data_IF_661469194040
#
_entry.id   IF_661469194040
#
_cell.length_a   1.000
_cell.length_b   1.000
_cell.length_c   1.000
_cell.angle_alpha   90.00
_cell.angle_beta   90.00
_cell.angle_gamma   90.00
#
_symmetry.space_group_name_H-M   'P 1'
#
loop_
_entity.id
_entity.type
_entity.pdbx_description
1 polymer ?
#
# COMPACT_ATOMS: atom_id res chain seq x y z
N UNK A 1 5.38 -13.42 -4.64
CA UNK A 1 5.73 -12.18 -5.15
C UNK A 1 7.03 -11.33 -4.87
N UNK A 2 7.75 -11.02 -6.13
CA UNK A 2 9.03 -10.48 -5.77
C UNK A 2 9.26 -8.96 -6.01
N UNK A 3 9.94 -8.20 -6.07
CA UNK A 3 10.39 -6.79 -5.89
C UNK A 3 11.83 -6.59 -6.32
N UNK A 4 12.16 -5.60 -7.56
CA UNK A 4 13.36 -4.85 -7.68
C UNK A 4 13.58 -4.18 -6.46
N UNK A 5 14.10 -3.94 -5.12
CA UNK A 5 13.95 -3.12 -4.27
C UNK A 5 14.95 -1.80 -4.29
N UNK A 6 16.11 -2.31 -5.39
CA UNK A 6 16.54 -0.67 -5.75
C UNK A 6 16.17 -0.15 -6.99
N UNK A 7 15.25 -0.39 -7.84
CA UNK A 7 14.14 -0.15 -8.45
C UNK A 7 12.81 1.03 -7.40
N UNK A 8 12.80 -0.04 -6.35
CA UNK A 8 11.21 0.76 -5.41
C UNK A 8 12.38 1.67 -4.59
N UNK A 9 13.43 1.66 -3.83
CA UNK A 9 13.88 2.92 -3.44
C UNK A 9 14.30 4.06 -4.11
N UNK A 10 14.12 3.83 -5.56
CA UNK A 10 14.54 5.15 -6.45
C UNK A 10 12.74 5.62 -6.38
N UNK A 11 12.32 4.75 -6.80
CA UNK A 11 10.27 4.89 -6.51
C UNK A 11 9.99 5.94 -5.33
N UNK A 12 10.66 5.01 -4.18
CA UNK A 12 10.52 5.95 -2.96
C UNK A 12 10.95 7.13 -2.61
N UNK A 13 12.21 7.23 -3.37
CA UNK A 13 12.77 9.01 -3.58
C UNK A 13 12.04 9.59 -3.87
N UNK A 14 11.23 9.71 -4.97
CA UNK A 14 9.94 10.38 -5.66
C UNK A 14 9.22 10.57 -5.25
N UNK A 15 8.54 9.55 -4.44
CA UNK A 15 6.67 9.31 -3.73
C UNK A 15 7.33 10.06 -2.45
N UNK A 16 8.26 9.99 -1.28
CA UNK A 16 8.30 10.95 0.03
C UNK A 16 8.27 12.03 -0.35
N UNK A 17 9.46 12.99 -1.39
CA UNK A 17 9.05 14.18 -1.68
C UNK A 17 7.76 14.71 -1.40
N UNK A 18 6.72 13.95 -2.70
CA UNK A 18 5.52 14.58 -3.09
C UNK A 18 4.82 14.54 -1.90
N UNK A 19 4.91 13.74 -0.96
CA UNK A 19 3.79 13.07 0.04
C UNK A 19 4.35 14.53 1.58
N UNK A 20 5.74 14.72 1.59
CA UNK A 20 6.25 15.75 2.44
C UNK A 20 4.95 17.01 3.18
N UNK A 21 4.56 17.19 2.61
CA UNK A 21 3.41 18.99 2.74
C UNK A 21 2.53 18.03 3.17
N UNK A 22 1.76 17.12 2.92
CA UNK A 22 0.76 16.28 3.43
C UNK A 22 0.84 14.95 5.12
N UNK A 23 2.30 15.41 5.62
CA UNK A 23 2.62 14.84 6.80
C UNK A 23 2.15 15.90 7.92
N UNK A 24 1.43 15.18 8.66
CA UNK A 24 1.94 16.25 10.37
C UNK A 24 2.96 16.61 10.50
N UNK A 25 3.70 17.31 11.57
CA UNK A 25 4.69 18.11 11.60
C UNK A 25 5.08 16.93 12.63
N UNK A 26 4.56 16.49 13.42
CA UNK A 26 4.87 15.57 14.63
C UNK A 26 5.66 14.29 13.64
N UNK A 27 4.68 13.84 12.76
CA UNK A 27 5.18 12.47 12.09
C UNK A 27 6.08 12.93 11.01
N UNK A 28 6.45 14.08 10.90
CA UNK A 28 7.80 14.08 9.65
C UNK A 28 9.49 13.93 9.73
N UNK A 29 9.19 13.56 11.16
CA UNK A 29 10.77 12.71 11.47
C UNK A 29 10.36 11.09 11.18
N UNK A 30 9.17 10.42 10.77
CA UNK A 30 9.46 9.33 10.68
C UNK A 30 10.11 9.02 9.15
N UNK A 31 9.90 9.95 8.23
CA UNK A 31 10.11 9.76 6.52
C UNK A 31 11.08 9.59 6.26
N UNK A 32 12.47 10.46 6.87
CA UNK A 32 13.75 10.36 6.50
C UNK A 32 14.47 9.16 7.16
N UNK A 33 13.71 8.42 8.35
CA UNK A 33 14.07 7.19 9.15
C UNK A 33 13.46 6.06 7.92
N UNK A 34 12.18 6.37 7.87
CA UNK A 34 12.16 5.29 6.72
C UNK A 34 13.23 5.01 5.27
N UNK A 35 13.32 6.24 4.62
CA UNK A 35 14.09 5.84 3.60
C UNK A 35 15.47 5.66 4.11
N UNK A 36 16.07 5.92 5.53
CA UNK A 36 16.97 4.88 5.39
C UNK A 36 17.13 3.54 5.64
N UNK A 37 16.01 3.13 6.88
CA UNK A 37 15.79 1.49 6.92
C UNK A 37 15.71 0.87 5.59
N UNK A 38 15.01 1.46 4.13
CA UNK A 38 14.92 0.91 3.55
C UNK A 38 16.09 0.99 2.59
N UNK A 39 17.24 1.63 2.90
CA UNK A 39 19.12 1.76 2.36
C UNK A 39 19.30 0.82 3.25
N UNK A 40 19.44 1.08 4.36
CA UNK A 40 20.36 0.17 5.26
C UNK A 40 20.01 -1.23 4.96
N UNK A 41 19.02 -1.52 4.61
CA UNK A 41 18.37 -3.13 4.67
C UNK A 41 18.61 -3.56 2.93
N UNK A 42 19.00 -2.97 2.33
CA UNK A 42 19.18 -3.33 0.89
C UNK A 42 20.44 -3.08 1.25
N UNK A 43 21.32 -2.86 2.01
CA UNK A 43 23.23 -2.36 1.42
C UNK A 43 23.86 -3.27 2.44
N UNK A 44 23.42 -3.58 3.67
CA UNK A 44 23.96 -4.86 4.85
C UNK A 44 23.57 -6.13 3.83
N UNK A 45 23.12 -6.50 2.65
CA UNK A 45 22.87 -7.97 2.71
C UNK A 45 22.59 -8.76 3.77
N UNK A 46 21.32 -8.47 4.43
CA UNK A 46 20.97 -9.49 5.42
C UNK A 46 19.69 -10.51 4.48
N UNK A 47 20.30 -11.79 4.61
CA UNK A 47 19.47 -12.66 4.19
C UNK A 47 17.89 -12.51 4.32
N UNK A 48 17.42 -11.21 5.45
CA UNK A 48 15.68 -10.82 5.68
C UNK A 48 15.66 -9.75 6.42
N UNK A 49 14.79 -8.76 5.78
CA UNK A 49 14.49 -7.68 6.73
C UNK A 49 13.33 -7.30 6.78
N UNK A 50 12.98 -6.10 7.75
CA UNK A 50 11.50 -5.82 8.15
C UNK A 50 11.73 -4.09 7.91
N UNK A 51 10.86 -4.12 6.85
CA UNK A 51 10.90 -2.24 6.43
C UNK A 51 9.31 -2.39 7.19
N UNK A 52 8.96 -1.16 8.12
CA UNK A 52 8.28 -1.44 9.13
C UNK A 52 7.82 0.36 9.49
N UNK A 53 6.29 0.86 9.90
CA UNK A 53 6.07 2.36 10.54
C UNK A 53 6.06 1.42 12.00
N UNK A 54 6.95 1.34 12.95
CA UNK A 54 6.34 1.02 14.23
C UNK A 54 5.60 2.31 14.76
N UNK A 55 5.26 3.54 14.42
CA UNK A 55 4.22 4.45 14.96
C UNK A 55 3.93 4.71 13.64
N UNK A 56 2.26 4.95 13.49
CA UNK A 56 1.70 5.89 12.52
C UNK A 56 2.48 7.35 12.26
N UNK A 57 2.33 7.25 10.47
CA UNK A 57 2.22 8.59 9.76
C UNK A 57 1.48 9.09 10.21
N UNK A 58 0.79 10.13 10.54
CA UNK A 58 -0.76 10.93 10.43
C UNK A 58 -0.51 12.12 9.08
N UNK A 59 -1.41 11.92 8.99
CA UNK A 59 -1.26 12.92 8.15
C UNK A 59 -1.95 14.50 8.92
N UNK A 60 -1.21 15.43 7.81
CA UNK A 60 -2.52 17.19 7.81
C UNK A 60 -3.35 16.76 7.78
N UNK A 61 -4.93 18.01 8.09
CA UNK A 61 -6.27 17.64 8.24
C UNK A 61 -6.55 17.38 6.69
N UNK A 62 -7.13 16.70 6.48
CA UNK A 62 -7.59 16.53 4.94
C UNK A 62 -9.17 17.60 4.83
N UNK A 63 -9.65 18.19 3.82
CA UNK A 63 -10.41 19.02 3.80
C UNK A 63 -11.34 19.43 2.80
N UNK A 64 -11.24 17.94 2.07
CA UNK A 64 -11.71 17.31 1.09
C UNK A 64 -11.61 15.78 0.85
N UNK A 65 -13.17 15.80 1.62
CA UNK A 65 -13.59 14.14 1.13
C UNK A 65 -15.25 13.92 0.34
N UNK A 66 -15.23 13.60 -0.33
CA UNK A 66 -16.31 13.10 -1.02
C UNK A 66 -17.23 14.52 -1.97
N UNK A 67 -16.61 15.87 -2.01
CA UNK A 67 -16.91 16.79 -1.98
C UNK A 67 -16.15 17.72 -3.17
N UNK A 68 -16.69 18.43 -4.55
CA UNK A 68 -16.21 18.57 -5.31
C UNK A 68 -16.04 20.49 -4.79
N UNK A 69 -16.25 20.71 -3.79
CA UNK A 69 -15.71 22.27 -3.05
C UNK A 69 -15.57 22.08 -1.91
N UNK A 70 -14.23 22.13 -0.83
CA UNK A 70 -14.05 22.42 0.30
C UNK A 70 -15.17 22.85 1.57
N UNK A 71 -16.02 23.25 0.93
CA UNK A 71 -17.08 24.08 2.08
C UNK A 71 -18.32 22.78 2.64
N UNK A 72 -17.81 22.84 3.89
CA UNK A 72 -18.64 21.20 4.33
C UNK A 72 -18.23 19.79 4.49
N UNK A 73 -16.87 19.82 3.79
CA UNK A 73 -15.96 18.35 3.98
C UNK A 73 -15.78 18.46 5.63
N UNK A 74 -16.16 16.86 6.22
CA UNK A 74 -16.05 16.86 7.29
C UNK A 74 -14.23 16.74 7.84
N UNK A 75 -14.12 17.05 8.16
CA UNK A 75 -12.35 17.17 8.91
C UNK A 75 -11.75 15.85 9.54
N UNK A 76 -10.85 15.13 8.51
CA UNK A 76 -10.29 14.39 9.40
C UNK A 76 -8.89 13.89 8.50
N UNK A 77 -8.17 13.37 9.56
CA UNK A 77 -6.61 12.49 9.51
C UNK A 77 -6.40 11.49 9.29
N UNK A 78 -5.47 10.40 8.87
CA UNK A 78 -5.25 9.74 8.35
C UNK A 78 -3.77 8.95 8.63
N UNK A 79 -4.20 8.30 9.35
CA UNK A 79 -3.01 7.23 10.01
C UNK A 79 -2.63 6.58 9.64
N UNK A 80 -1.42 6.61 8.46
CA UNK A 80 -0.93 5.85 7.80
C UNK A 80 -0.04 4.58 8.48
N UNK A 81 0.22 3.24 8.07
CA UNK A 81 1.28 2.23 8.59
C UNK A 81 1.06 1.34 8.23
N UNK A 82 2.33 0.65 8.78
CA UNK A 82 2.51 -1.05 7.50
C UNK A 82 3.94 -1.38 8.17
N UNK A 83 4.17 -2.73 7.17
CA UNK A 83 5.09 -3.64 7.95
C UNK A 83 4.83 -4.82 6.52
N UNK A 84 6.29 -4.48 5.88
CA UNK A 84 6.84 -5.45 5.23
C UNK A 84 8.01 -6.55 4.95
N UNK A 85 7.76 -7.74 4.99
CA UNK A 85 8.93 -8.26 5.51
C UNK A 85 9.38 -8.70 3.74
N UNK A 86 10.98 -8.63 3.51
CA UNK A 86 11.76 -9.16 2.55
C UNK A 86 12.78 -10.39 2.70
N UNK A 87 13.02 -10.92 1.77
CA UNK A 87 14.08 -12.29 1.93
C UNK A 87 15.12 -12.16 0.96
N UNK A 88 16.12 -12.42 1.13
CA UNK A 88 16.89 -12.11 0.20
C UNK A 88 16.79 -13.50 -0.72
N UNK A 89 17.00 -13.44 -2.42
CA UNK A 89 16.95 -14.53 -3.32
C UNK A 89 17.76 -15.12 -2.96
N UNK A 90 18.18 -16.83 -3.07
CA UNK A 90 19.78 -17.60 -3.76
C UNK A 90 20.55 -17.03 -4.55
N UNK A 91 19.72 -16.83 -5.70
CA UNK A 91 20.08 -16.72 -7.19
C UNK A 91 21.43 -15.65 -7.27
N UNK A 92 22.19 -15.78 -7.04
CA UNK A 92 23.44 -14.68 -7.28
C UNK A 92 23.62 -13.61 -8.47
N UNK A 93 22.49 -14.28 -9.36
CA UNK A 93 22.52 -13.28 -10.63
C UNK A 93 21.19 -12.30 -10.71
N UNK A 94 20.27 -12.45 -9.90
CA UNK A 94 19.32 -11.65 -9.72
C UNK A 94 19.13 -10.70 -8.05
N UNK A 95 20.65 -10.52 -7.18
CA UNK A 95 20.80 -9.83 -6.29
C UNK A 95 19.90 -8.90 -6.18
N UNK A 96 19.39 -8.12 -6.67
CA UNK A 96 18.37 -7.34 -6.96
C UNK A 96 16.76 -7.45 -6.61
N UNK A 97 16.94 -8.45 -6.89
CA UNK A 97 14.76 -9.13 -6.77
C UNK A 97 15.02 -9.85 -5.53
N UNK A 98 14.06 -9.63 -4.38
CA UNK A 98 13.67 -10.09 -3.03
C UNK A 98 12.47 -10.63 -2.90
N UNK A 99 12.05 -11.77 -2.83
CA UNK A 99 10.76 -12.41 -2.05
C UNK A 99 10.01 -11.49 -1.14
N UNK A 100 8.96 -11.04 -1.46
CA UNK A 100 7.95 -10.29 -0.35
C UNK A 100 7.13 -11.33 0.15
N UNK A 101 7.59 -11.56 1.99
CA UNK A 101 6.65 -12.74 2.70
C UNK A 101 5.80 -12.24 3.40
N UNK A 102 5.97 -10.94 3.48
CA UNK A 102 4.81 -10.51 4.47
C UNK A 102 4.51 -9.22 4.10
N UNK A 103 3.41 -8.15 3.45
CA UNK A 103 3.13 -6.88 3.41
C UNK A 103 1.76 -6.69 3.77
N UNK A 104 1.70 -5.67 4.70
CA UNK A 104 0.38 -5.41 5.31
C UNK A 104 0.75 -3.57 5.59
N UNK A 105 -0.63 -3.08 5.13
CA UNK A 105 -0.69 -1.44 4.97
C UNK A 105 -1.79 -1.44 5.35
N UNK A 106 -1.99 -0.69 7.19
CA UNK A 106 -3.29 -0.16 7.63
C UNK A 106 -3.28 1.09 7.40
N UNK A 107 -4.22 1.57 7.13
CA UNK A 107 -5.18 3.09 7.16
C UNK A 107 -5.86 3.16 8.54
N UNK A 108 -6.20 4.06 9.52
CA UNK A 108 -6.89 4.64 10.12
C UNK A 108 -7.25 5.99 9.80
N UNK A 109 -8.49 6.46 9.64
CA UNK A 109 -9.23 7.51 9.12
C UNK A 109 -9.99 7.47 10.85
N UNK A 110 -9.70 9.05 10.99
CA UNK A 110 -10.17 9.74 12.10
C UNK A 110 -10.69 11.09 12.36
N UNK A 111 -11.63 10.91 12.61
CA UNK A 111 -12.22 13.08 13.17
C UNK A 111 -10.91 13.55 13.20
N UNK A 112 -10.73 14.79 12.51
CA UNK A 112 -9.77 15.71 13.13
C UNK A 112 -9.77 16.44 14.07
N UNK A 113 -11.24 16.91 14.73
CA UNK A 113 -12.05 17.84 15.51
C UNK A 113 -11.70 16.62 17.35
N UNK A 114 -12.66 15.20 17.17
CA UNK A 114 -12.80 14.78 18.43
C UNK A 114 -11.24 13.55 18.16
N UNK A 115 -10.88 13.27 17.25
CA UNK A 115 -10.04 12.20 17.04
C UNK A 115 -10.23 10.68 17.19
N UNK A 116 -11.59 10.75 17.06
CA UNK A 116 -12.64 9.73 17.49
C UNK A 116 -11.95 8.39 15.40
N UNK A 117 -11.96 7.20 15.64
CA UNK A 117 -11.81 6.64 14.55
C UNK A 117 -13.20 6.22 13.93
N UNK A 118 -13.11 7.11 12.46
CA UNK A 118 -14.44 6.64 11.73
C UNK A 118 -14.08 5.40 10.81
N UNK A 119 -13.05 4.84 10.53
CA UNK A 119 -12.97 3.75 9.42
C UNK A 119 -11.76 3.30 9.48
N UNK A 120 -11.51 1.86 10.03
CA UNK A 120 -10.11 1.00 9.71
C UNK A 120 -9.88 0.02 9.21
N UNK A 121 -9.36 0.00 7.67
CA UNK A 121 -9.17 -1.12 7.22
C UNK A 121 -7.55 -1.29 6.44
N UNK A 122 -6.91 -2.17 6.17
CA UNK A 122 -5.60 -2.48 5.29
C UNK A 122 -5.98 -3.50 4.50
N UNK A 123 -4.41 -3.38 3.47
CA UNK A 123 -4.26 -3.90 2.28
C UNK A 123 -3.05 -4.97 2.88
N UNK A 124 -3.58 -6.21 2.39
CA UNK A 124 -2.96 -7.41 2.78
C UNK A 124 -2.32 -8.23 1.30
N UNK A 125 -1.34 -8.60 1.51
CA UNK A 125 -0.53 -9.82 1.04
C UNK A 125 -0.65 -10.97 1.99
N UNK A 126 -2.04 -11.86 1.56
CA UNK A 126 -2.44 -13.09 1.35
C UNK A 126 -1.31 -14.29 2.34
N UNK A 127 -1.42 -14.73 3.15
CA UNK A 127 -0.82 -16.34 3.81
C UNK A 127 -1.05 -17.00 2.89
N UNK A 128 -0.85 -18.56 2.92
CA UNK A 128 -0.55 -19.36 2.52
C UNK A 128 -1.77 -20.30 3.15
N UNK A 129 -2.57 -19.81 5.08
CA UNK A 129 -3.42 -20.15 5.12
C UNK A 129 -4.72 -19.89 5.14
N UNK A 130 -4.93 -18.55 4.07
CA UNK A 130 -5.81 -17.90 4.06
C UNK A 130 -6.21 -18.13 2.62
N UNK A 131 -7.83 -17.52 2.67
CA UNK A 131 -9.08 -17.45 1.36
C UNK A 131 -8.87 -16.06 0.75
N UNK A 132 -9.22 -16.40 -0.19
CA UNK A 132 -9.30 -14.75 -1.07
C UNK A 132 -7.97 -14.34 -1.80
N UNK A 133 -7.75 -12.93 -2.77
CA UNK A 133 -7.29 -12.85 -3.24
C UNK A 133 -5.81 -12.31 -3.04
N UNK A 134 -4.78 -12.42 -4.10
CA UNK A 134 -3.10 -12.78 -3.78
C UNK A 134 -3.14 -11.57 -2.57
N UNK A 135 -3.68 -10.63 -3.10
CA UNK A 135 -4.05 -8.63 -2.78
C UNK A 135 -5.33 -8.72 -2.64
N UNK A 136 -5.54 -8.03 -1.46
CA UNK A 136 -6.76 -7.51 -1.22
C UNK A 136 -6.90 -6.30 -0.11
N UNK A 137 -7.64 -5.88 -0.20
CA UNK A 137 -8.07 -4.92 0.76
C UNK A 137 -9.26 -5.25 1.50
N UNK A 138 -9.28 -5.10 2.91
CA UNK A 138 -10.90 -5.42 3.60
C UNK A 138 -11.03 -4.81 4.83
N UNK A 139 -11.71 -4.29 5.40
CA UNK A 139 -11.79 -3.39 7.14
C UNK A 139 -10.76 -4.32 7.77
N UNK A 140 -10.74 -4.03 8.77
CA UNK A 140 -10.06 -3.89 10.69
C UNK A 140 -10.85 -4.84 11.30
N UNK A 141 -10.71 -6.04 11.18
CA UNK A 141 -11.64 -7.18 12.30
C UNK A 141 -11.80 -6.77 13.67
N UNK A 142 -10.65 -5.28 13.70
CA UNK A 142 -10.96 -4.79 15.02
C UNK A 142 -12.18 -3.88 15.11
N UNK A 143 -12.62 -2.72 13.84
CA UNK A 143 -13.31 -2.04 13.51
C UNK A 143 -14.28 -2.54 13.11
N UNK A 144 -14.37 -4.00 11.98
CA UNK A 144 -15.76 -4.74 12.15
C UNK A 144 -16.48 -5.03 13.79
N UNK A 145 -15.84 -5.86 14.17
CA UNK A 145 -16.10 -6.35 15.68
C UNK A 145 -16.88 -4.87 16.54
N UNK A 146 -16.12 -3.82 16.68
CA UNK A 146 -16.27 -2.37 17.23
C UNK A 146 -18.30 -2.10 16.92
N UNK A 147 -17.63 -1.67 15.24
CA UNK A 147 -18.73 -0.97 15.18
C UNK A 147 -20.27 -2.19 14.09
N UNK A 148 -19.73 -3.31 13.93
CA UNK A 148 -21.00 -4.26 13.35
C UNK A 148 -21.22 -5.28 14.37
N UNK A 149 -20.69 -5.28 15.28
CA UNK A 149 -20.76 -6.31 16.71
C UNK A 149 -20.28 -8.09 15.81
N UNK A 150 -19.30 -8.10 14.78
CA UNK A 150 -18.97 -9.23 14.09
C UNK A 150 -17.54 -9.19 13.54
N UNK A 151 -16.72 -9.62 14.13
CA UNK A 151 -15.45 -9.86 13.83
C UNK A 151 -15.05 -10.51 12.54
N UNK A 152 -15.42 -10.28 11.38
CA UNK A 152 -15.03 -10.49 10.04
C UNK A 152 -14.29 -9.88 9.31
N UNK A 153 -12.97 -10.61 8.67
CA UNK A 153 -12.05 -9.52 7.73
C UNK A 153 -12.59 -9.99 6.24
N UNK A 154 -13.91 -9.85 6.21
CA UNK A 154 -14.77 -9.34 4.79
C UNK A 154 -15.34 -8.12 4.46
N UNK A 155 -15.82 -8.07 3.77
CA UNK A 155 -15.48 -8.33 2.09
C UNK A 155 -13.43 -7.91 1.83
N UNK A 156 -12.93 -9.24 1.05
CA UNK A 156 -11.80 -9.21 0.69
C UNK A 156 -12.09 -8.67 -0.90
N UNK A 157 -11.33 -7.32 -1.06
CA UNK A 157 -11.71 -6.60 -2.40
C UNK A 157 -9.90 -7.14 -2.87
N UNK A 158 -10.38 -7.63 -4.17
CA UNK A 158 -8.58 -7.40 -4.66
C UNK A 158 -8.70 -6.22 -4.89
N UNK A 159 -7.02 -6.12 -4.89
CA UNK A 159 -6.17 -5.14 -5.25
C UNK A 159 -5.29 -5.34 -5.98
N UNK A 160 -4.96 -4.28 -6.65
CA UNK A 160 -3.72 -4.38 -7.70
C UNK A 160 -2.24 -3.85 -7.60
N UNK A 161 -2.68 -3.01 -6.09
CA UNK A 161 -1.49 -2.49 -5.62
C UNK A 161 -1.70 -3.19 -4.02
N UNK A 162 0.06 -3.21 -4.05
CA UNK A 162 0.07 -3.89 -2.81
C UNK A 162 1.37 -3.18 -1.94
N UNK A 163 2.10 -2.18 -2.30
CA UNK A 163 3.30 -1.39 -1.66
C UNK A 163 2.79 -0.50 -1.38
N UNK A 164 3.13 -0.12 0.42
CA UNK A 164 2.43 0.58 1.35
C UNK A 164 2.17 2.23 0.27
N UNK A 165 3.60 2.73 -0.42
CA UNK A 165 3.68 3.51 -1.02
C UNK A 165 2.14 3.79 -1.96
N UNK A 166 1.89 2.26 -2.65
CA UNK A 166 1.15 2.53 -3.66
C UNK A 166 -0.54 2.52 -3.11
N UNK A 167 -0.92 1.93 -1.97
CA UNK A 167 -1.67 1.99 -1.18
C UNK A 167 -2.33 3.49 -0.64
N UNK A 168 -0.87 4.28 -0.24
CA UNK A 168 -1.19 5.72 0.55
C UNK A 168 -1.34 6.57 -0.68
N UNK A 169 -1.03 6.65 -1.93
CA UNK A 169 -0.96 6.71 -3.10
C UNK A 169 -2.62 7.15 -3.41
N UNK A 170 -3.39 5.71 -3.40
CA UNK A 170 -4.67 5.72 -3.31
C UNK A 170 -5.33 6.61 -2.75
N UNK A 171 -5.35 6.44 -1.16
CA UNK A 171 -5.42 7.22 -0.28
C UNK A 171 -5.82 8.70 -0.28
N UNK A 172 -4.41 9.18 -0.62
CA UNK A 172 -3.97 10.31 -0.95
C UNK A 172 -4.78 11.07 -2.07
N UNK A 173 -4.86 10.37 -3.12
CA UNK A 173 -6.20 10.47 -3.98
C UNK A 173 -7.58 10.88 -3.74
N UNK A 174 -8.27 10.01 -2.84
CA UNK A 174 -9.23 10.13 -1.99
C UNK A 174 -9.53 11.68 -1.51
N UNK A 175 -8.55 11.97 -0.57
CA UNK A 175 -8.64 12.31 0.34
C UNK A 175 -8.42 13.77 0.24
N UNK A 176 -7.09 13.73 -0.77
CA UNK A 176 -6.31 15.45 -1.15
C UNK A 176 -6.58 15.41 -2.87
N UNK A 177 -7.62 15.65 -3.35
CA UNK A 177 -7.64 15.03 -4.90
C UNK A 177 -7.56 16.24 -5.71
N UNK A 178 -7.15 17.88 -4.86
CA UNK A 178 -6.86 18.81 -5.90
C UNK A 178 -5.51 18.92 -5.16
N UNK A 179 -4.98 18.66 -4.17
CA UNK A 179 -3.53 18.68 -3.89
C UNK A 179 -2.59 17.81 -4.23
N UNK A 180 -2.68 16.95 -3.91
CA UNK A 180 -1.66 15.66 -4.56
C UNK A 180 -1.52 15.38 -5.72
N UNK A 181 -2.39 15.65 -7.19
CA UNK A 181 -1.56 15.36 -8.22
C UNK A 181 -0.69 16.97 -8.57
N UNK A 182 -1.20 18.29 -7.71
CA UNK A 182 -0.54 19.21 -8.11
C UNK A 182 0.89 18.91 -7.21
N UNK A 183 1.23 18.14 -6.39
CA UNK A 183 2.50 17.74 -5.51
C UNK A 183 3.16 16.82 -6.37
N UNK A 184 2.80 15.90 -7.00
CA UNK A 184 3.44 14.72 -8.33
C UNK A 184 3.73 16.21 -9.23
N UNK A 185 3.27 17.08 -9.81
CA UNK A 185 3.01 17.92 -10.92
C UNK A 185 4.89 18.41 -11.01
N UNK A 186 5.02 18.73 -9.61
CA UNK A 186 6.41 19.67 -9.58
C UNK A 186 7.71 18.41 -9.83
N UNK A 187 7.16 16.81 -8.92
CA UNK A 187 8.49 16.25 -8.63
C UNK A 187 9.08 15.64 -9.58
N UNK A 188 10.62 15.75 -9.69
CA UNK A 188 11.10 15.08 -10.40
C UNK A 188 11.34 13.85 -10.20
N UNK A 189 11.22 12.11 -11.28
CA UNK A 189 11.46 10.93 -11.25
C UNK A 189 9.97 10.65 -11.39
N UNK A 190 8.70 11.41 -10.93
CA UNK A 190 7.20 11.18 -11.21
C UNK A 190 7.01 10.23 -12.48
N UNK A 191 7.59 10.29 -13.30
CA UNK A 191 7.65 9.40 -14.84
C UNK A 191 8.04 7.89 -14.52
N UNK A 192 8.83 7.53 -13.84
CA UNK A 192 9.21 6.30 -13.18
C UNK A 192 8.49 5.66 -12.53
N UNK A 193 8.05 6.24 -11.00
CA UNK A 193 6.57 5.64 -10.51
C UNK A 193 5.49 5.47 -11.08
N UNK A 194 4.86 6.41 -12.15
CA UNK A 194 3.52 5.89 -12.57
C UNK A 194 4.11 4.63 -13.55
N UNK A 195 5.16 4.66 -14.57
CA UNK A 195 5.31 3.53 -15.26
C UNK A 195 5.70 2.36 -14.45
N UNK A 196 5.60 2.02 -13.29
CA UNK A 196 5.93 1.20 -12.57
C UNK A 196 4.69 0.75 -11.84
N UNK A 197 3.91 1.58 -11.38
CA UNK A 197 2.88 1.65 -10.84
C UNK A 197 1.75 0.98 -11.58
N UNK A 198 1.66 1.39 -13.29
CA UNK A 198 1.04 1.01 -14.13
C UNK A 198 1.58 -0.20 -14.61
N UNK A 199 3.04 -0.56 -14.53
CA UNK A 199 3.09 -2.35 -14.98
C UNK A 199 2.55 -2.95 -14.37
N UNK A 200 2.74 -2.92 -12.76
CA UNK A 200 2.24 -3.23 -11.30
C UNK A 200 0.58 -3.87 -11.36
N UNK A 201 -0.17 -2.93 -12.33
CA UNK A 201 -1.38 -3.01 -12.12
C UNK A 201 -1.94 -3.95 -13.54
N UNK A 202 -1.13 -3.40 -15.01
CA UNK A 202 -1.50 -4.18 -16.21
C UNK A 202 -0.92 -5.82 -15.85
N UNK A 203 0.44 -5.97 -14.78
CA UNK A 203 0.48 -7.50 -14.73
C UNK A 203 -0.71 -8.13 -13.84
N UNK A 204 -1.28 -7.49 -12.53
CA UNK A 204 -1.69 -8.26 -12.24
C UNK A 204 -3.16 -8.49 -12.59
N UNK A 205 -3.16 -7.24 -13.68
CA UNK A 205 -4.77 -7.99 -14.79
C UNK A 205 -4.84 -8.96 -15.49
N UNK A 206 -3.50 -8.81 -16.08
CA UNK A 206 -3.05 -10.34 -16.59
C UNK A 206 -3.04 -11.40 -16.56
N UNK A 207 -2.74 -11.34 -15.23
CA UNK A 207 -3.16 -12.73 -14.80
C UNK A 207 -4.15 -13.47 -13.94
N UNK A 208 -4.76 -12.39 -13.17
CA UNK A 208 -6.25 -12.91 -13.20
C UNK A 208 -6.58 -13.28 -14.60
N UNK A 209 -6.68 -13.02 -15.62
CA UNK A 209 -7.39 -13.03 -17.08
C UNK A 209 -7.10 -14.48 -16.98
N UNK A 210 -5.51 -14.86 -17.00
CA UNK A 210 -5.11 -15.66 -17.22
C UNK A 210 -5.54 -17.02 -16.60
N UNK A 211 -5.65 -17.09 -15.56
CA UNK A 211 -6.09 -17.83 -14.45
C UNK A 211 -7.29 -18.17 -14.86
N UNK A 212 -8.43 -17.01 -15.84
CA UNK A 212 -10.28 -16.99 -15.71
C UNK A 212 -9.91 -17.49 -16.45
N UNK A 213 -9.44 -17.61 -17.79
CA UNK A 213 -9.26 -18.68 -19.25
C UNK A 213 -9.09 -20.02 -18.42
N UNK A 214 -8.00 -19.74 -18.03
CA UNK A 214 -7.77 -21.40 -17.67
C UNK A 214 -9.31 -22.31 -16.62
N UNK A 215 -10.11 -21.69 -16.22
CA UNK A 215 -10.87 -21.88 -15.33
C UNK A 215 -12.44 -21.36 -15.96
N UNK A 216 -12.99 -21.66 -17.04
CA UNK A 216 -13.98 -20.84 -17.62
C UNK A 216 -15.40 -21.11 -16.42
N UNK A 217 -15.25 -22.05 -15.77
CA UNK A 217 -16.59 -22.32 -14.63
C UNK A 217 -16.55 -21.86 -13.50
N UNK A 218 -15.58 -20.65 -13.31
CA UNK A 218 -15.19 -20.07 -12.20
C UNK A 218 -15.95 -18.65 -12.81
N UNK A 219 -16.37 -17.46 -11.78
CA UNK A 219 -16.31 -16.19 -12.35
C UNK A 219 -15.11 -15.66 -11.70
N UNK A 220 -14.62 -14.12 -11.95
CA UNK A 220 -13.20 -13.57 -12.48
C UNK A 220 -12.76 -13.36 -11.05
N UNK A 221 -14.07 -12.93 -9.65
CA UNK A 221 -13.72 -12.86 -8.44
C UNK A 221 -13.35 -14.28 -7.73
N UNK A 222 -14.64 -15.14 -8.08
CA UNK A 222 -14.65 -16.80 -7.51
C UNK A 222 -13.40 -17.05 -7.46
N UNK A 223 -12.67 -17.16 -8.87
CA UNK A 223 -11.33 -17.72 -9.22
C UNK A 223 -10.48 -16.75 -8.43
N UNK A 224 -10.19 -15.72 -7.92
CA UNK A 224 -9.33 -15.40 -6.91
C UNK A 224 -9.35 -15.68 -5.26
N UNK A 225 -10.05 -16.28 -5.11
CA UNK A 225 -9.76 -17.04 -3.63
C UNK A 225 -8.59 -17.64 -3.49
N UNK A 226 -8.42 -18.73 -4.37
CA UNK A 226 -7.33 -19.36 -4.19
C UNK A 226 -6.07 -18.96 -4.90
N UNK A 227 -5.87 -17.77 -5.23
CA UNK A 227 -4.80 -17.32 -6.35
C UNK A 227 -3.72 -16.90 -5.56
N UNK A 228 -3.05 -17.41 -6.06
CA UNK A 228 -0.86 -17.22 -5.60
C UNK A 228 -0.09 -16.49 -6.20
N UNK A 229 0.66 -15.36 -6.90
CA UNK A 229 1.55 -15.00 -7.64
C UNK A 229 3.01 -14.99 -6.59
N UNK A 230 3.19 -16.37 -6.66
CA UNK A 230 4.96 -16.44 -5.96
C UNK A 230 5.72 -15.54 -7.06
N UNK A 231 5.81 -15.88 -8.03
CA UNK A 231 6.47 -15.36 -9.33
C UNK A 231 6.60 -13.86 -9.80
N UNK A 232 5.33 -13.08 -9.75
CA UNK A 232 5.17 -11.91 -9.61
C UNK A 232 6.32 -11.02 -9.73
N UNK A 233 6.89 -10.41 -10.18
CA UNK A 233 8.39 -8.68 -9.95
C UNK A 233 7.24 -7.58 -9.91
N UNK A 234 6.98 -7.00 -9.25
CA UNK A 234 6.30 -6.03 -8.98
C UNK A 234 7.51 -4.47 -8.90
N UNK A 235 8.55 -4.38 -9.90
CA UNK A 235 9.38 -3.53 -9.92
C UNK A 235 10.44 -3.70 -11.41
#
# INVERSE_FOLDING_TARGET
MKINLQNYRQEFDHWIKAFDPFVDHASKSALPQLHSRLEDGIDNKRDSFIWELKKPVTTIVAESYDKKEESGSHPIRIDWKFKSVFERCEDTKKKKIWPVKEMCTHFNINDASGGDEIMHFHVDLKNDNQLGPHVHFQFSEEYMEKNVGVRLAVPRFPLATVLPTDCMDFVLSEFFPHRWPQSQSGAHGLKNLREAQRRRLENMAMAVATLWVKNPNRTPVSITQDYHLPDFVVA
#
